data_IF_540287186952
#
_entry.id   IF_540287186952
#
_cell.length_a   1.000
_cell.length_b   1.000
_cell.length_c   1.000
_cell.angle_alpha   90.00
_cell.angle_beta   90.00
_cell.angle_gamma   90.00
#
_symmetry.space_group_name_H-M   'P 1'
#
loop_
_entity.id
_entity.type
_entity.pdbx_description
1 polymer ?
#
# COMPACT_ATOMS: atom_id res chain seq x y z
N UNK A 1 11.13 3.08 16.00
CA UNK A 1 9.82 4.51 15.40
C UNK A 1 9.16 4.67 17.17
N UNK A 2 8.93 5.73 17.76
CA UNK A 2 8.28 5.91 18.67
C UNK A 2 6.40 6.38 18.45
N UNK A 3 5.51 5.32 18.78
CA UNK A 3 4.22 5.67 18.11
C UNK A 3 4.05 6.67 19.05
N UNK A 4 2.94 7.81 18.94
CA UNK A 4 2.27 8.24 19.93
C UNK A 4 1.13 8.09 20.79
N UNK A 5 1.16 8.36 21.78
CA UNK A 5 0.43 7.38 22.75
C UNK A 5 -0.86 8.29 22.67
N UNK A 6 -1.68 9.00 22.06
CA UNK A 6 -2.58 9.72 21.84
C UNK A 6 -3.38 8.90 20.71
N UNK A 7 -4.88 9.17 20.80
CA UNK A 7 -5.56 8.13 20.09
C UNK A 7 -5.67 9.11 18.72
N UNK A 8 -5.17 8.58 17.20
CA UNK A 8 -5.26 9.60 15.99
C UNK A 8 -4.77 8.30 14.94
N UNK A 9 -4.52 8.75 13.64
CA UNK A 9 -4.42 8.00 12.55
C UNK A 9 -2.50 8.69 11.85
N UNK A 10 -1.96 7.59 11.87
CA UNK A 10 -0.55 7.74 11.43
C UNK A 10 -0.94 7.61 9.93
N UNK A 11 -0.21 8.56 8.47
CA UNK A 11 -0.19 8.39 7.39
C UNK A 11 1.50 8.35 6.98
N UNK A 12 1.65 7.40 6.14
CA UNK A 12 3.42 7.45 5.47
C UNK A 12 3.20 8.40 3.97
N UNK A 13 3.87 8.90 4.39
CA UNK A 13 4.08 10.13 3.13
C UNK A 13 5.67 9.79 2.42
N UNK A 14 5.84 9.04 1.48
CA UNK A 14 6.45 8.85 0.17
C UNK A 14 6.78 9.77 -0.75
N UNK A 15 6.63 11.37 -0.31
CA UNK A 15 6.95 12.51 -1.49
C UNK A 15 8.58 12.95 -1.42
N UNK A 16 8.84 13.04 -0.61
CA UNK A 16 10.18 13.36 -0.46
C UNK A 16 11.40 11.89 0.05
N UNK A 17 10.92 11.43 0.68
CA UNK A 17 11.72 10.05 0.65
C UNK A 17 10.64 8.60 0.89
N UNK A 18 11.28 7.51 -0.14
CA UNK A 18 10.29 6.02 0.01
C UNK A 18 11.34 4.66 -0.36
N UNK A 19 10.50 4.21 -1.57
CA UNK A 19 10.56 2.60 -2.11
C UNK A 19 10.00 3.40 -3.52
N UNK A 20 10.71 2.35 -4.58
CA UNK A 20 9.33 1.72 -5.65
C UNK A 20 8.00 1.68 -5.14
N UNK A 21 8.33 1.32 -4.16
CA UNK A 21 6.47 0.89 -4.07
C UNK A 21 5.57 2.39 -4.21
N UNK A 22 6.32 3.06 -4.29
CA UNK A 22 5.82 4.73 -4.20
C UNK A 22 5.07 5.14 -5.66
N UNK A 23 5.32 4.06 -6.77
CA UNK A 23 5.15 3.76 -8.13
C UNK A 23 4.30 2.68 -8.79
N UNK A 24 3.28 2.05 -7.92
CA UNK A 24 2.82 0.77 -8.08
C UNK A 24 1.51 1.49 -8.35
N UNK A 25 0.83 1.42 -8.89
CA UNK A 25 -0.56 1.99 -9.52
C UNK A 25 -1.51 1.00 -9.63
N UNK A 26 -2.93 2.41 -9.02
CA UNK A 26 -3.78 1.83 -9.07
C UNK A 26 -4.71 1.21 -9.81
N UNK A 27 -5.07 -0.71 -9.51
CA UNK A 27 -5.98 -1.35 -10.17
C UNK A 27 -7.60 -2.08 -9.66
N UNK A 28 -8.52 -1.82 -9.84
CA UNK A 28 -9.39 -1.92 -8.49
C UNK A 28 -9.78 -3.45 -8.37
N UNK A 29 -10.29 -4.00 -7.02
CA UNK A 29 -10.22 -5.59 -6.76
C UNK A 29 -10.73 -6.13 -7.84
N UNK A 30 -10.53 -7.39 -8.51
CA UNK A 30 -11.25 -7.59 -9.43
C UNK A 30 -11.15 -7.32 -10.65
N UNK A 31 -9.78 -6.42 -11.15
CA UNK A 31 -9.66 -6.10 -12.18
C UNK A 31 -8.41 -7.26 -12.77
N UNK A 32 -8.10 -7.40 -13.87
CA UNK A 32 -7.52 -8.51 -14.71
C UNK A 32 -5.75 -7.61 -13.89
N UNK A 33 -5.59 -6.98 -13.85
CA UNK A 33 -4.28 -6.13 -13.63
C UNK A 33 -3.75 -6.07 -11.77
N UNK A 34 -5.39 -6.11 -11.10
CA UNK A 34 -5.06 -6.78 -10.07
C UNK A 34 -4.47 -7.41 -9.53
N UNK A 35 -2.91 -7.34 -9.48
CA UNK A 35 -1.89 -8.31 -8.94
C UNK A 35 -1.16 -8.69 -7.77
N UNK A 36 -1.59 -7.44 -6.71
CA UNK A 36 -0.80 -6.97 -6.31
C UNK A 36 -1.83 -6.65 -4.95
N UNK A 37 -1.50 -7.05 -3.62
CA UNK A 37 -2.71 -6.62 -2.51
C UNK A 37 -1.29 -5.53 -1.40
N UNK A 38 -2.15 -4.63 -0.45
CA UNK A 38 -1.33 -4.22 0.76
C UNK A 38 -1.54 -4.14 1.63
N UNK A 39 -1.34 -4.32 3.11
CA UNK A 39 -1.05 -4.47 4.06
C UNK A 39 -0.77 -4.01 5.08
N UNK A 40 -1.51 -3.74 6.49
CA UNK A 40 -0.58 -2.95 7.37
C UNK A 40 -0.36 -3.95 8.34
N UNK A 41 0.83 -4.42 8.72
CA UNK A 41 1.65 -5.60 9.51
C UNK A 41 1.65 -5.24 10.94
N UNK A 42 1.60 -5.22 12.54
CA UNK A 42 2.71 -4.97 13.36
C UNK A 42 3.77 -5.63 13.59
N UNK A 43 4.65 -5.50 13.70
CA UNK A 43 6.08 -6.17 13.70
C UNK A 43 6.93 -5.43 14.21
N UNK A 44 7.21 -6.22 15.94
CA UNK A 44 7.93 -5.82 16.80
C UNK A 44 7.87 -4.68 17.56
N UNK A 45 6.41 -4.03 17.48
CA UNK A 45 5.90 -2.75 18.13
C UNK A 45 5.69 -1.97 17.06
N UNK A 46 6.06 -2.37 15.93
CA UNK A 46 6.37 -0.98 14.90
C UNK A 46 5.18 -1.50 13.58
N UNK A 47 4.30 -0.81 12.87
CA UNK A 47 3.17 -0.61 11.70
C UNK A 47 4.28 -0.58 10.94
N UNK A 48 4.16 -1.77 10.01
CA UNK A 48 4.82 -1.27 8.51
C UNK A 48 3.43 -1.81 7.51
N UNK A 49 3.79 -1.67 6.41
CA UNK A 49 3.03 -1.19 5.26
C UNK A 49 4.03 -2.63 4.31
N UNK A 50 3.23 -3.63 4.09
CA UNK A 50 3.57 -4.71 3.14
C UNK A 50 2.75 -4.57 1.91
N UNK A 51 3.71 -4.71 0.42
CA UNK A 51 2.78 -5.31 -0.81
C UNK A 51 3.20 -6.22 -0.99
N UNK A 52 1.94 -7.07 -1.23
CA UNK A 52 2.66 -8.77 -1.53
C UNK A 52 1.51 -9.31 -2.85
N UNK A 53 2.31 -10.32 -3.63
CA UNK A 53 1.61 -10.74 -4.62
C UNK A 53 0.59 -11.65 -4.55
N UNK A 54 -0.39 -11.63 -5.01
CA UNK A 54 -1.56 -12.53 -4.96
C UNK A 54 -2.16 -13.89 -5.89
N UNK A 55 -1.25 -13.60 -6.83
CA UNK A 55 -0.86 -14.28 -7.80
C UNK A 55 0.51 -14.44 -8.59
N UNK A 56 1.00 -15.47 -9.25
CA UNK A 56 2.09 -15.43 -10.14
C UNK A 56 1.96 -13.97 -11.01
N UNK A 57 3.36 -13.50 -11.04
CA UNK A 57 3.47 -12.31 -12.15
C UNK A 57 4.57 -12.72 -12.51
N UNK A 58 4.39 -12.08 -13.82
CA UNK A 58 5.47 -12.45 -15.39
C UNK A 58 6.43 -11.56 -15.55
N UNK A 59 7.61 -11.37 -15.98
CA UNK A 59 8.60 -10.84 -16.39
C UNK A 59 8.12 -9.52 -17.02
N UNK A 60 7.90 -8.27 -16.91
CA UNK A 60 7.37 -7.29 -17.34
C UNK A 60 6.16 -6.89 -17.28
N UNK A 61 5.39 -7.58 -16.66
CA UNK A 61 3.60 -7.11 -15.92
C UNK A 61 3.72 -6.30 -14.71
N UNK A 62 3.26 -5.14 -14.77
CA UNK A 62 2.68 -4.29 -14.31
C UNK A 62 2.42 -4.38 -12.35
N UNK A 63 3.02 -4.26 -11.55
CA UNK A 63 2.26 -4.51 -10.40
C UNK A 63 1.51 -3.12 -10.04
N UNK A 64 -0.03 -3.71 -9.80
CA UNK A 64 -0.99 -2.46 -9.06
C UNK A 64 -2.05 -3.40 -8.45
N UNK A 65 -2.50 -2.56 -7.78
CA UNK A 65 -3.37 -3.00 -6.30
C UNK A 65 -4.42 -1.85 -6.43
N UNK A 66 -5.23 -2.52 -5.26
CA UNK A 66 -6.21 -1.07 -4.99
C UNK A 66 -5.88 -0.02 -4.14
N UNK A 67 -6.03 0.69 -4.19
CA UNK A 67 -5.35 1.68 -3.13
C UNK A 67 -6.61 1.84 -2.23
N UNK A 68 -8.35 1.26 -2.70
CA UNK A 68 -9.24 1.81 -1.49
C UNK A 68 -10.25 2.37 -1.48
N UNK A 69 -10.92 2.51 -0.92
CA UNK A 69 -11.62 3.62 -0.60
C UNK A 69 -11.47 4.61 -0.07
N UNK A 70 -10.84 4.63 1.19
CA UNK A 70 -10.20 5.69 1.79
C UNK A 70 -9.15 6.71 1.69
N UNK A 71 -8.41 5.99 0.20
CA UNK A 71 -7.69 6.87 -0.57
C UNK A 71 -8.55 7.94 -1.54
N UNK A 72 -9.30 6.88 -2.25
CA UNK A 72 -10.51 7.95 -3.12
C UNK A 72 -11.25 8.77 -2.58
N UNK A 73 -11.86 8.54 -0.81
CA UNK A 73 -12.88 9.35 -0.08
C UNK A 73 -11.86 10.96 0.31
N UNK A 74 -10.91 10.84 -0.38
CA UNK A 74 -9.92 11.96 0.10
C UNK A 74 -9.35 12.47 -1.50
N UNK A 75 -9.28 12.08 -1.70
CA UNK A 75 -8.96 12.87 -3.26
C UNK A 75 -10.48 13.00 -4.61
N UNK A 76 -11.31 12.83 -3.78
CA UNK A 76 -12.87 13.42 -4.85
C UNK A 76 -13.05 14.41 -4.36
#
# INVERSE_FOLDING_TARGET
>A
MRYPDAAGSLHLSARSAGSLLRFVNHAPRGAPANNATCWAVLVDGAFHILVATTRAVEKGEELAYDYGSAYWARHG
#
